data_IF_777584560785
#
_entry.id   IF_777584560785
#
_cell.length_a   1.000
_cell.length_b   1.000
_cell.length_c   1.000
_cell.angle_alpha   90.00
_cell.angle_beta   90.00
_cell.angle_gamma   90.00
#
_symmetry.space_group_name_H-M   'P 1'
#
loop_
_entity.id
_entity.type
_entity.pdbx_description
1 polymer ?
#
# COMPACT_ATOMS: atom_id res chain seq x y z
N UNK A 1 -59.45 29.35 28.87
CA UNK A 1 -58.35 28.57 27.87
C UNK A 1 -57.56 29.47 27.42
N UNK A 2 -56.52 29.48 27.67
CA UNK A 2 -55.15 30.96 27.22
C UNK A 2 -54.15 29.17 26.84
N UNK A 3 -54.11 29.35 25.44
CA UNK A 3 -52.69 28.33 25.06
C UNK A 3 -52.08 29.23 25.07
N UNK A 4 -50.61 28.96 25.77
CA UNK A 4 -49.32 29.64 25.88
C UNK A 4 -48.54 28.83 24.45
N UNK A 5 -48.16 29.60 23.67
CA UNK A 5 -47.03 29.50 22.93
C UNK A 5 -45.86 28.53 23.04
N UNK A 6 -45.56 27.73 22.70
CA UNK A 6 -44.81 26.33 22.42
C UNK A 6 -43.24 27.62 22.18
N UNK A 7 -42.82 27.39 23.04
CA UNK A 7 -41.13 27.67 23.11
C UNK A 7 -40.32 27.38 21.61
N UNK A 8 -40.00 28.38 20.77
CA UNK A 8 -39.42 27.73 20.50
C UNK A 8 -37.84 26.83 20.03
N UNK A 9 -37.06 25.73 19.55
CA UNK A 9 -36.15 25.33 19.61
C UNK A 9 -35.05 26.04 19.82
N UNK A 10 -33.96 25.90 20.95
CA UNK A 10 -32.97 26.24 21.00
C UNK A 10 -32.23 26.13 20.41
N UNK A 11 -30.94 27.18 19.87
CA UNK A 11 -29.70 27.19 19.00
C UNK A 11 -29.13 25.95 19.63
N UNK A 12 -28.97 24.97 17.94
CA UNK A 12 -27.88 24.01 19.08
C UNK A 12 -26.78 24.57 18.91
N UNK A 13 -25.94 24.19 20.28
CA UNK A 13 -24.81 24.95 20.78
C UNK A 13 -23.66 24.74 20.18
N UNK A 14 -22.99 25.82 19.18
CA UNK A 14 -21.77 25.63 19.13
C UNK A 14 -20.61 24.53 19.81
N UNK A 15 -20.02 23.44 19.37
CA UNK A 15 -19.35 22.87 19.63
C UNK A 15 -17.78 23.60 20.18
N UNK A 16 -17.22 23.78 21.35
CA UNK A 16 -16.46 24.39 22.32
C UNK A 16 -15.03 23.72 21.65
N UNK A 17 -14.68 23.67 20.61
CA UNK A 17 -12.95 23.19 20.01
C UNK A 17 -12.17 23.53 21.19
N UNK A 18 -10.90 23.35 21.74
CA UNK A 18 -9.92 23.92 22.39
C UNK A 18 -9.47 24.74 21.76
N UNK A 19 -9.11 24.73 20.59
CA UNK A 19 -8.70 26.13 20.03
C UNK A 19 -9.22 26.81 18.61
N UNK A 20 -8.79 27.50 18.39
CA UNK A 20 -9.31 28.65 17.37
C UNK A 20 -10.07 28.44 16.22
N UNK A 21 -11.23 28.66 15.66
CA UNK A 21 -11.95 27.68 14.47
C UNK A 21 -11.13 27.32 13.08
N UNK A 22 -10.44 28.78 12.97
CA UNK A 22 -9.26 28.48 11.29
C UNK A 22 -8.25 27.72 11.71
N UNK A 23 -7.33 27.34 13.31
CA UNK A 23 -6.32 26.68 13.55
C UNK A 23 -7.14 24.77 13.77
N UNK A 24 -8.47 25.04 14.21
CA UNK A 24 -8.92 23.33 13.86
C UNK A 24 -9.42 22.88 12.43
N UNK A 25 -10.04 23.90 11.53
CA UNK A 25 -9.97 23.62 10.43
C UNK A 25 -8.54 23.30 9.33
N UNK A 26 -7.30 23.66 9.75
CA UNK A 26 -6.10 23.74 9.20
C UNK A 26 -5.60 21.96 9.84
N UNK A 27 -5.80 22.06 10.82
CA UNK A 27 -5.39 20.21 11.31
C UNK A 27 -6.28 19.41 10.47
N UNK A 28 -7.86 19.63 10.59
CA UNK A 28 -8.32 18.96 9.73
C UNK A 28 -7.68 18.17 8.50
N UNK A 29 -7.20 19.98 7.55
CA UNK A 29 -7.12 19.16 6.29
C UNK A 29 -5.66 19.24 6.07
N UNK A 30 -5.00 19.18 7.08
CA UNK A 30 -3.62 18.51 7.43
C UNK A 30 -3.51 16.97 7.38
N UNK A 31 -4.47 16.45 7.82
CA UNK A 31 -5.04 15.32 8.20
C UNK A 31 -5.84 14.37 7.08
N UNK A 32 -6.37 15.29 6.24
CA UNK A 32 -7.35 14.94 4.56
C UNK A 32 -5.99 14.49 3.93
N UNK A 33 -4.68 16.11 3.94
CA UNK A 33 -3.84 15.61 3.09
C UNK A 33 -2.92 14.32 3.42
N UNK A 34 -2.90 14.13 5.09
CA UNK A 34 -2.02 12.81 5.10
C UNK A 34 -3.13 11.56 4.79
N UNK A 35 -3.99 11.67 5.38
CA UNK A 35 -4.75 10.20 4.91
C UNK A 35 -5.23 10.18 3.32
N UNK A 36 -5.43 11.04 2.45
CA UNK A 36 -4.82 10.81 1.14
C UNK A 36 -3.71 10.19 0.58
N UNK A 37 -2.52 10.50 1.71
CA UNK A 37 -1.36 10.41 0.99
C UNK A 37 -1.09 8.62 1.47
N UNK A 38 -1.78 8.26 2.35
CA UNK A 38 -1.67 6.66 2.77
C UNK A 38 -2.20 6.04 2.60
N UNK A 39 -3.65 6.60 1.94
CA UNK A 39 -4.93 5.90 0.77
C UNK A 39 -3.82 5.25 -0.26
N UNK A 40 -3.93 6.54 -1.20
CA UNK A 40 -2.91 6.29 -2.64
C UNK A 40 -1.51 5.47 -2.12
N UNK A 41 -0.54 5.30 -1.22
CA UNK A 41 0.02 4.58 -1.11
C UNK A 41 -0.11 3.03 -0.89
N UNK A 42 -1.77 2.79 -0.22
CA UNK A 42 -2.35 1.38 -0.20
C UNK A 42 -2.63 0.96 -1.61
N UNK A 43 -3.21 1.93 -2.40
CA UNK A 43 -3.60 1.52 -3.52
C UNK A 43 -2.45 1.70 -4.43
N UNK A 44 -2.03 1.99 -4.40
CA UNK A 44 -0.15 1.35 -5.47
C UNK A 44 0.85 0.48 -4.65
N UNK A 45 0.50 0.35 -3.51
CA UNK A 45 0.97 -1.23 -3.26
C UNK A 45 0.13 -2.10 -3.53
N UNK A 46 -1.20 -2.14 -3.69
CA UNK A 46 -1.61 -3.09 -3.69
C UNK A 46 -2.17 -3.49 -5.51
N UNK A 47 -1.26 -2.46 -6.46
CA UNK A 47 -1.26 -2.31 -7.66
C UNK A 47 0.21 -2.96 -7.98
N UNK A 48 1.32 -3.03 -7.31
CA UNK A 48 2.18 -3.17 -6.96
C UNK A 48 2.43 -4.77 -7.03
N UNK A 49 1.42 -5.28 -5.90
CA UNK A 49 1.71 -6.82 -5.56
C UNK A 49 0.79 -7.27 -6.43
N UNK A 50 0.00 -7.10 -7.07
CA UNK A 50 -0.84 -7.53 -8.20
C UNK A 50 -0.70 -7.99 -9.54
N UNK A 51 0.87 -7.24 -10.03
CA UNK A 51 1.47 -6.94 -10.62
C UNK A 51 2.64 -8.19 -10.72
N UNK A 52 3.22 -7.86 -9.81
CA UNK A 52 4.34 -9.05 -9.17
C UNK A 52 3.78 -10.48 -8.77
N UNK A 53 2.60 -10.73 -7.79
CA UNK A 53 2.29 -12.02 -7.96
C UNK A 53 1.55 -12.83 -9.28
N UNK A 54 1.01 -11.96 -10.13
CA UNK A 54 -0.22 -12.34 -11.25
C UNK A 54 0.62 -12.35 -12.51
N UNK A 55 1.74 -11.46 -12.81
CA UNK A 55 2.52 -11.15 -14.13
C UNK A 55 1.96 -10.46 -15.09
N UNK A 56 0.32 -9.97 -15.34
CA UNK A 56 -0.16 -9.32 -15.92
C UNK A 56 -0.62 -7.47 -15.53
N UNK A 57 0.43 -6.83 -15.49
CA UNK A 57 0.57 -5.68 -15.06
C UNK A 57 -0.69 -4.53 -15.48
N UNK A 58 -1.42 -4.69 -16.25
CA UNK A 58 -2.63 -3.84 -16.56
C UNK A 58 -3.65 -4.27 -16.54
N UNK A 59 -3.72 -5.42 -16.54
CA UNK A 59 -4.95 -5.83 -16.43
C UNK A 59 -5.52 -6.14 -14.30
N UNK A 60 -4.50 -6.56 -13.47
CA UNK A 60 -4.55 -6.47 -12.26
C UNK A 60 -4.15 -4.75 -12.04
N UNK A 61 -4.00 -4.17 -12.47
CA UNK A 61 -3.72 -2.35 -11.86
C UNK A 61 -5.43 -2.12 -12.26
N UNK A 62 -5.97 -2.12 -13.43
CA UNK A 62 -7.39 -1.92 -13.84
C UNK A 62 -8.40 -2.71 -12.72
N UNK A 63 -8.13 -4.30 -12.53
CA UNK A 63 -8.99 -4.37 -11.26
C UNK A 63 -9.05 -4.32 -10.22
N UNK A 64 -7.82 -3.79 -9.53
CA UNK A 64 -7.43 -3.37 -8.26
C UNK A 64 -8.67 -1.78 -8.47
N UNK A 65 -7.98 -0.91 -9.25
CA UNK A 65 -8.47 0.41 -9.62
C UNK A 65 -10.08 0.20 -9.49
N UNK A 66 -10.85 -0.20 -9.95
CA UNK A 66 -11.80 -0.38 -10.53
C UNK A 66 -12.76 -1.30 -9.81
N UNK A 67 -12.31 -2.30 -8.81
CA UNK A 67 -12.59 -2.62 -7.17
C UNK A 67 -12.66 -1.52 -6.42
N UNK A 68 -11.66 -0.78 -6.07
CA UNK A 68 -11.25 0.22 -4.88
C UNK A 68 -12.41 1.76 -5.05
N UNK A 69 -12.54 1.64 -6.38
CA UNK A 69 -13.67 3.04 -6.58
C UNK A 69 -14.82 2.46 -6.33
N UNK A 70 -15.30 1.58 -6.90
CA UNK A 70 -16.58 0.87 -6.74
C UNK A 70 -17.03 0.39 -4.97
N UNK A 71 -15.91 0.44 -4.52
CA UNK A 71 -16.04 -0.26 -2.86
C UNK A 71 -15.86 1.33 -2.31
N UNK A 72 -14.87 2.23 -2.20
CA UNK A 72 -15.62 3.95 -2.51
C UNK A 72 -16.65 3.91 -2.13
N UNK A 73 -17.06 4.31 -3.26
CA UNK A 73 -18.95 4.25 -3.67
C UNK A 73 -19.91 4.05 -2.19
N UNK A 74 -19.16 2.01 -2.28
CA UNK A 74 -20.02 1.93 -1.00
C UNK A 74 -20.03 2.20 0.32
N UNK A 75 -18.64 2.35 0.63
CA UNK A 75 -18.14 2.93 2.03
C UNK A 75 -18.97 4.56 1.89
N UNK A 76 -18.17 5.13 0.99
CA UNK A 76 -19.04 6.83 1.05
C UNK A 76 -20.98 6.60 1.77
N UNK A 77 -21.69 5.16 1.11
CA UNK A 77 -23.08 5.08 1.67
C UNK A 77 -22.34 4.34 3.23
N UNK A 78 -22.42 3.84 3.56
CA UNK A 78 -22.42 3.13 4.99
C UNK A 78 -21.49 4.34 5.99
N UNK A 79 -20.99 5.05 5.22
CA UNK A 79 -20.40 6.33 6.02
C UNK A 79 -22.00 7.43 6.25
N UNK A 80 -23.20 6.85 6.13
CA UNK A 80 -24.05 7.38 6.45
C UNK A 80 -24.44 7.12 7.90
N UNK A 81 -24.19 6.05 8.12
CA UNK A 81 -24.46 5.93 9.34
C UNK A 81 -24.01 5.81 10.98
N UNK A 82 -22.08 6.37 9.95
CA UNK A 82 -21.68 6.62 10.94
C UNK A 82 -21.20 8.04 11.30
N UNK A 83 -22.04 9.02 10.61
CA UNK A 83 -22.15 10.41 11.09
C UNK A 83 -22.85 10.80 12.16
N UNK A 84 -23.43 9.86 12.76
CA UNK A 84 -24.26 10.68 14.01
C UNK A 84 -22.82 10.69 15.53
N UNK A 85 -21.86 10.24 14.99
CA UNK A 85 -21.20 10.07 15.82
C UNK A 85 -19.83 10.30 14.71
N UNK A 86 -19.46 10.58 14.03
CA UNK A 86 -18.65 11.13 13.04
C UNK A 86 -16.93 10.87 13.46
N UNK A 87 -16.56 11.53 14.65
CA UNK A 87 -15.54 11.61 15.15
C UNK A 87 -14.89 10.40 15.66
N UNK A 88 -15.80 9.66 16.68
CA UNK A 88 -15.24 8.05 16.96
C UNK A 88 -15.39 7.31 15.46
N UNK A 89 -16.08 7.49 14.93
CA UNK A 89 -16.27 6.94 13.39
C UNK A 89 -15.14 6.79 12.31
N UNK A 90 -14.88 8.24 12.08
CA UNK A 90 -13.53 8.64 11.66
C UNK A 90 -12.31 7.77 12.24
N UNK A 91 -12.14 8.05 13.87
CA UNK A 91 -10.69 7.96 14.26
C UNK A 91 -10.84 5.88 14.02
N UNK A 92 -11.66 5.25 14.43
CA UNK A 92 -12.36 3.75 13.98
C UNK A 92 -11.95 3.14 12.43
N UNK A 93 -12.20 3.82 11.85
CA UNK A 93 -12.13 3.79 10.26
C UNK A 93 -10.78 3.82 9.95
N UNK A 94 -9.94 4.70 10.36
CA UNK A 94 -8.61 5.15 10.37
C UNK A 94 -7.82 3.93 10.62
N UNK A 95 -7.90 3.78 11.75
CA UNK A 95 -7.61 2.29 13.07
C UNK A 95 -7.48 1.38 11.99
N UNK A 96 -8.49 0.78 11.49
CA UNK A 96 -8.99 -0.19 11.31
C UNK A 96 -8.01 0.03 9.40
N UNK A 97 -8.46 0.95 8.29
CA UNK A 97 -7.56 1.32 7.39
C UNK A 97 -6.30 1.30 7.60
N UNK A 98 -5.32 1.88 8.75
CA UNK A 98 -3.98 1.93 8.57
C UNK A 98 -3.74 0.12 9.34
N UNK A 99 -4.48 -0.55 10.10
CA UNK A 99 -4.02 -1.86 10.27
C UNK A 99 -4.33 -2.63 9.09
N UNK A 100 -5.44 -2.55 8.23
CA UNK A 100 -5.68 -3.44 6.50
C UNK A 100 -4.77 -2.96 5.72
N UNK A 101 -4.47 -2.05 5.78
CA UNK A 101 -3.35 -1.08 4.17
C UNK A 101 -2.01 -1.66 4.64
N UNK A 102 -1.73 -1.41 6.42
CA UNK A 102 -0.01 -1.94 6.35
C UNK A 102 0.07 -3.08 6.77
N UNK A 103 -0.81 -4.32 7.04
CA UNK A 103 -0.64 -5.44 7.04
C UNK A 103 -1.06 -6.37 5.53
N UNK A 104 -1.48 -5.52 4.74
CA UNK A 104 -2.02 -6.06 3.31
C UNK A 104 -1.19 -7.01 2.60
N UNK A 105 0.16 -6.10 2.27
CA UNK A 105 1.20 -7.03 1.61
C UNK A 105 2.09 -7.88 2.28
N UNK A 106 1.94 -8.09 3.74
CA UNK A 106 2.62 -9.24 4.33
C UNK A 106 1.43 -10.27 4.41
N UNK A 107 -0.34 -9.99 4.47
CA UNK A 107 -1.02 -10.98 4.39
C UNK A 107 -1.00 -11.62 2.49
N UNK A 108 -1.05 -10.48 1.79
CA UNK A 108 -0.82 -11.15 0.35
C UNK A 108 0.26 -12.03 -0.04
N UNK A 109 1.31 -11.87 0.34
CA UNK A 109 2.45 -12.30 0.17
C UNK A 109 2.36 -13.80 1.31
N UNK A 110 1.77 -13.72 2.25
CA UNK A 110 1.57 -14.94 2.88
C UNK A 110 0.88 -15.75 2.58
N UNK A 111 -0.69 -15.52 1.90
CA UNK A 111 -1.39 -16.09 0.55
C UNK A 111 -0.85 -16.30 -0.33
N UNK A 112 0.10 -16.30 -1.09
CA UNK A 112 0.52 -16.58 -2.52
C UNK A 112 1.75 -17.82 -1.68
N UNK A 113 2.85 -17.72 -0.33
CA UNK A 113 3.38 -18.53 -0.11
C UNK A 113 2.95 -19.48 0.33
N UNK A 114 1.74 -19.47 0.87
CA UNK A 114 1.29 -20.96 1.40
C UNK A 114 0.26 -21.79 0.42
N UNK A 115 -0.98 -20.60 0.06
CA UNK A 115 -1.96 -21.03 -0.16
C UNK A 115 -2.03 -21.44 -1.71
N UNK A 116 -1.00 -20.50 -2.58
CA UNK A 116 -0.84 -20.54 -4.06
C UNK A 116 -1.75 -19.64 -4.90
N UNK A 117 -3.05 -18.97 -3.55
CA UNK A 117 -3.41 -18.24 -4.51
C UNK A 117 -4.10 -16.93 -3.54
N UNK A 118 -3.50 -15.66 -4.75
CA UNK A 118 -3.58 -14.33 -3.80
C UNK A 118 -4.71 -13.86 -4.66
N UNK A 119 -5.08 -14.01 -5.41
CA UNK A 119 -6.05 -13.07 -6.02
C UNK A 119 -7.47 -12.80 -5.76
N UNK A 120 -7.98 -13.95 -4.83
CA UNK A 120 -8.86 -13.39 -3.70
C UNK A 120 -8.78 -12.61 -2.64
N UNK A 121 -7.68 -12.59 -1.44
CA UNK A 121 -6.91 -12.04 -0.89
C UNK A 121 -6.95 -10.50 -1.49
N UNK A 122 -6.43 -9.96 -3.17
CA UNK A 122 -6.20 -9.19 -3.04
C UNK A 122 -7.69 -8.23 -3.30
N UNK A 123 -8.85 -9.24 -4.03
CA UNK A 123 -10.13 -8.30 -4.48
C UNK A 123 -10.53 -8.11 -3.00
N UNK A 124 -10.33 -9.01 -2.04
CA UNK A 124 -10.47 -8.96 -0.25
C UNK A 124 -10.18 -7.68 0.23
N UNK A 125 -8.51 -7.50 0.21
CA UNK A 125 -8.25 -6.41 0.73
C UNK A 125 -8.46 -5.07 -0.19
N UNK A 126 -8.48 -4.89 -1.53
CA UNK A 126 -8.86 -3.85 -2.67
C UNK A 126 -10.50 -3.28 -2.42
N UNK A 127 -10.87 -4.31 -1.93
CA UNK A 127 -12.76 -3.47 -1.48
C UNK A 127 -12.46 -3.69 -0.20
N UNK A 128 -12.02 -3.81 1.20
CA UNK A 128 -11.86 -3.41 2.37
C UNK A 128 -11.41 -2.18 2.72
N UNK A 129 -10.42 -2.07 1.69
CA UNK A 129 -9.30 -0.68 1.94
C UNK A 129 -10.45 0.17 1.25
N UNK A 130 -10.96 0.02 -0.18
CA UNK A 130 -11.71 1.02 -0.59
C UNK A 130 -13.38 1.24 -0.21
N UNK A 131 -13.54 0.50 0.29
CA UNK A 131 -15.02 0.79 1.55
C UNK A 131 -14.15 1.59 2.65
N UNK A 132 -13.40 1.81 3.40
CA UNK A 132 -12.62 2.53 4.43
C UNK A 132 -12.47 3.57 3.92
N UNK A 133 -11.67 3.60 2.87
CA UNK A 133 -11.31 5.16 2.02
C UNK A 133 -12.19 5.70 1.66
N UNK A 134 -13.75 5.23 0.79
CA UNK A 134 -14.52 5.48 0.78
C UNK A 134 -15.27 5.91 1.69
N UNK A 135 -15.11 6.01 3.20
CA UNK A 135 -16.03 6.38 4.03
C UNK A 135 -15.47 7.66 4.77
N UNK A 136 -14.21 8.21 4.38
CA UNK A 136 -13.46 9.32 5.15
C UNK A 136 -13.80 10.89 4.67
N UNK A 137 -14.54 10.44 3.60
CA UNK A 137 -14.78 12.17 3.08
C UNK A 137 -16.14 12.27 4.04
N UNK A 138 -17.42 11.91 3.55
CA UNK A 138 -18.66 12.17 4.49
C UNK A 138 -17.95 12.53 5.98
N UNK A 139 -17.25 11.73 6.64
CA UNK A 139 -17.05 11.70 7.68
C UNK A 139 -16.21 13.41 8.32
N UNK A 140 -15.59 13.40 7.44
CA UNK A 140 -14.63 14.56 7.63
C UNK A 140 -15.37 16.16 7.11
N UNK A 141 -16.16 15.59 6.37
CA UNK A 141 -17.07 16.54 6.00
C UNK A 141 -17.88 17.01 7.27
N UNK A 142 -18.41 16.24 7.69
CA UNK A 142 -19.20 16.22 9.02
C UNK A 142 -18.56 17.24 10.15
N UNK A 143 -16.79 16.57 10.12
CA UNK A 143 -16.18 17.27 11.28
C UNK A 143 -15.85 18.66 11.05
N UNK A 144 -15.78 19.04 9.19
CA UNK A 144 -15.23 20.38 9.13
C UNK A 144 -16.59 21.30 9.23
N UNK A 145 -17.68 20.57 9.19
CA UNK A 145 -18.97 21.26 9.26
C UNK A 145 -18.96 21.45 10.82
N UNK A 146 -19.14 20.85 11.57
CA UNK A 146 -18.95 21.11 12.92
C UNK A 146 -18.16 21.85 13.67
N UNK A 147 -16.95 22.17 13.03
CA UNK A 147 -16.17 23.06 13.14
C UNK A 147 -16.56 24.57 13.29
N UNK A 148 -17.02 24.88 11.97
CA UNK A 148 -17.45 26.08 11.50
C UNK A 148 -18.18 25.84 10.24
N UNK A 149 -19.51 26.21 10.36
CA UNK A 149 -20.57 26.40 9.32
C UNK A 149 -20.14 27.71 7.97
N UNK A 150 -19.79 26.58 7.21
CA UNK A 150 -19.61 26.92 6.26
C UNK A 150 -20.07 27.08 4.57
N UNK A 151 -20.33 27.53 3.81
CA UNK A 151 -21.06 27.27 2.24
C UNK A 151 -20.43 25.93 2.23
N UNK A 152 -21.47 24.91 1.79
CA UNK A 152 -20.75 23.43 2.14
C UNK A 152 -19.65 23.18 0.70
N UNK A 153 -20.39 24.06 -0.46
CA UNK A 153 -19.61 23.79 -1.34
C UNK A 153 -17.98 24.59 -1.43
N UNK A 154 -17.48 25.73 -0.67
CA UNK A 154 -16.41 25.69 -0.44
C UNK A 154 -15.35 24.94 0.82
N UNK A 155 -16.09 24.24 1.83
CA UNK A 155 -16.03 23.37 2.62
C UNK A 155 -15.09 22.01 1.84
N UNK A 156 -16.19 21.74 0.73
CA UNK A 156 -16.21 20.33 -0.10
C UNK A 156 -14.51 20.73 -1.20
N UNK A 157 -14.56 21.60 -1.67
CA UNK A 157 -13.51 22.52 -2.37
C UNK A 157 -12.05 22.26 -1.66
N UNK A 158 -12.19 22.45 -0.50
CA UNK A 158 -10.92 22.99 -0.02
C UNK A 158 -10.61 21.39 0.57
N UNK A 159 -11.57 20.48 0.74
CA UNK A 159 -11.35 18.75 1.07
C UNK A 159 -10.59 18.00 -0.26
N UNK A 160 -11.23 18.10 -1.02
CA UNK A 160 -10.53 17.46 -2.48
C UNK A 160 -9.42 18.17 -2.74
N UNK A 161 -8.87 19.71 -2.30
CA UNK A 161 -8.12 20.24 -2.95
C UNK A 161 -6.53 19.37 -2.10
N UNK A 162 -6.66 19.41 -0.84
CA UNK A 162 -6.18 18.36 0.54
C UNK A 162 -6.20 17.38 -0.21
N UNK A 163 -7.41 16.23 -0.54
CA UNK A 163 -6.91 15.34 -0.76
C UNK A 163 -6.09 14.85 -2.32
N UNK A 164 -6.06 15.63 -3.21
CA UNK A 164 -5.37 15.71 -4.53
C UNK A 164 -4.25 16.23 -4.24
N UNK A 165 -3.79 17.34 -3.40
CA UNK A 165 -2.19 17.50 -2.74
C UNK A 165 -1.77 16.49 -2.21
N UNK A 166 -2.66 15.71 -1.23
CA UNK A 166 -2.20 14.15 -0.56
C UNK A 166 -1.94 13.16 -1.56
N UNK A 167 -2.64 12.73 -2.09
CA UNK A 167 -2.65 12.11 -3.11
C UNK A 167 -1.28 11.98 -4.15
N UNK A 168 -1.19 13.11 -4.72
CA UNK A 168 -0.12 13.34 -5.26
C UNK A 168 1.37 13.41 -4.86
N UNK A 169 1.54 13.47 -3.54
CA UNK A 169 2.70 13.64 -2.50
C UNK A 169 2.86 12.25 -2.33
N UNK A 170 1.55 11.43 -2.22
CA UNK A 170 1.42 10.11 -1.38
C UNK A 170 2.38 8.89 -2.54
N UNK A 171 1.43 9.16 -3.88
CA UNK A 171 2.11 8.44 -5.22
C UNK A 171 3.51 8.81 -5.61
N UNK A 172 3.90 10.00 -5.16
CA UNK A 172 5.47 10.60 -5.29
C UNK A 172 6.02 9.64 -4.57
N UNK A 173 5.70 9.55 -3.11
CA UNK A 173 6.44 9.55 -2.01
C UNK A 173 6.28 7.88 -1.71
N UNK A 174 5.64 6.51 -2.51
CA UNK A 174 5.75 5.45 -2.61
C UNK A 174 6.88 4.81 -3.23
N UNK A 175 6.97 5.33 -5.15
CA UNK A 175 8.54 4.68 -5.39
C UNK A 175 9.78 5.72 -5.16
N UNK A 176 9.56 6.22 -4.98
CA UNK A 176 11.06 7.68 -4.32
C UNK A 176 11.28 7.43 -2.99
N UNK A 177 10.48 7.77 -2.20
CA UNK A 177 11.41 7.82 -0.99
C UNK A 177 10.70 6.69 0.10
N UNK A 178 9.48 5.64 0.18
CA UNK A 178 8.97 4.09 1.03
C UNK A 178 9.73 3.12 0.67
N UNK A 179 9.71 2.83 -0.68
CA UNK A 179 10.47 1.88 -1.67
C UNK A 179 11.77 1.70 -1.23
N UNK A 180 12.63 2.85 -1.17
CA UNK A 180 13.66 2.34 -1.34
C UNK A 180 14.62 2.54 0.11
N UNK A 181 13.76 3.46 0.84
CA UNK A 181 14.36 3.88 2.65
C UNK A 181 13.81 2.36 3.48
N UNK A 182 12.90 1.84 3.48
CA UNK A 182 12.19 0.71 3.73
C UNK A 182 11.45 -0.47 3.34
N UNK A 183 11.69 -0.45 2.18
CA UNK A 183 11.17 -1.60 0.94
C UNK A 183 9.66 -1.60 1.15
N UNK A 184 8.90 -2.43 0.85
CA UNK A 184 7.45 -2.45 0.42
C UNK A 184 6.98 -2.86 1.39
N UNK A 185 7.10 -3.77 2.09
CA UNK A 185 6.62 -4.83 3.28
C UNK A 185 6.72 -3.53 4.24
N UNK A 186 7.82 -3.38 5.18
CA UNK A 186 8.49 -2.10 5.70
C UNK A 186 7.30 -0.72 5.75
N UNK A 187 7.49 -0.11 4.55
CA UNK A 187 6.92 0.89 3.73
C UNK A 187 5.35 0.83 3.73
N UNK A 188 4.98 -0.21 4.01
CA UNK A 188 3.10 -0.55 4.24
C UNK A 188 3.00 -0.48 5.62
N UNK A 189 3.82 -1.09 6.36
CA UNK A 189 3.51 -0.59 7.85
C UNK A 189 3.87 0.76 8.51
N UNK A 190 4.62 1.41 7.82
CA UNK A 190 5.04 2.68 8.13
C UNK A 190 4.00 3.55 7.67
N UNK A 191 3.57 3.70 6.46
CA UNK A 191 2.60 4.19 5.95
C UNK A 191 1.07 3.82 7.12
N UNK A 192 0.94 2.83 7.41
CA UNK A 192 -0.57 2.35 8.36
C UNK A 192 0.02 2.90 9.56
N UNK A 193 0.89 3.28 10.13
CA UNK A 193 1.34 3.62 11.89
C UNK A 193 1.31 5.50 11.29
N UNK A 194 1.81 5.83 10.16
CA UNK A 194 1.53 7.52 10.28
C UNK A 194 -0.26 7.29 9.98
N UNK A 195 -1.27 6.71 9.32
CA UNK A 195 -2.32 7.15 9.21
C UNK A 195 -3.04 7.05 10.60
N UNK A 196 -2.14 5.77 11.12
CA UNK A 196 -2.75 5.75 12.90
C UNK A 196 -2.96 6.92 13.39
N UNK A 197 -1.79 7.55 13.72
CA UNK A 197 -1.25 8.66 14.30
C UNK A 197 -2.01 9.45 14.06
N UNK A 198 -2.20 10.32 12.47
CA UNK A 198 -2.76 11.40 12.00
C UNK A 198 -4.13 11.18 12.71
N UNK A 199 -5.00 10.35 12.03
CA UNK A 199 -6.16 10.04 12.41
C UNK A 199 -6.53 9.86 14.11
N UNK A 200 -5.67 9.22 14.62
CA UNK A 200 -6.30 9.09 16.18
C UNK A 200 -5.76 10.30 16.83
N UNK A 201 -4.72 10.98 16.30
CA UNK A 201 -4.56 12.44 16.88
C UNK A 201 -5.30 13.60 16.74
N UNK A 202 -5.77 14.14 15.27
CA UNK A 202 -7.26 14.12 15.02
C UNK A 202 -8.02 14.49 16.11
N UNK A 203 -8.36 13.11 16.09
CA UNK A 203 -9.79 12.73 16.89
C UNK A 203 -9.64 13.04 18.86
N UNK A 204 -8.61 12.46 19.07
CA UNK A 204 -8.38 12.33 20.57
C UNK A 204 -8.11 13.98 21.06
N UNK A 205 -7.32 14.15 20.22
CA UNK A 205 -7.09 16.17 20.21
C UNK A 205 -7.44 17.28 20.04
N UNK A 206 -8.33 17.18 19.02
CA UNK A 206 -9.08 18.12 17.98
C UNK A 206 -10.71 18.11 19.19
N UNK A 207 -11.12 16.38 18.59
CA UNK A 207 -12.52 16.69 19.26
C UNK A 207 -12.87 15.58 20.24
N UNK A 208 -11.68 16.14 21.78
CA UNK A 208 -11.33 15.25 23.10
C UNK A 208 -13.03 15.55 23.66
N UNK A 209 -13.51 16.64 23.21
CA UNK A 209 -14.57 17.00 24.31
C UNK A 209 -15.84 16.30 23.64
N UNK A 210 -16.12 16.01 22.30
CA UNK A 210 -16.98 15.60 22.05
C UNK A 210 -17.13 14.08 21.98
N UNK A 211 -16.12 13.18 22.78
CA UNK A 211 -16.14 11.73 22.86
C UNK A 211 -16.44 11.78 24.71
N UNK A 212 -17.42 10.52 24.65
CA UNK A 212 -17.87 9.91 25.95
C UNK A 212 -16.13 9.60 26.74
N UNK A 213 -16.06 9.77 27.78
CA UNK A 213 -14.80 8.58 28.45
C UNK A 213 -14.82 7.41 28.38
N UNK A 214 -16.02 6.67 28.15
CA UNK A 214 -15.73 5.43 27.33
C UNK A 214 -15.30 5.66 25.54
N UNK A 215 -16.00 6.09 24.63
CA UNK A 215 -15.32 6.06 23.64
C UNK A 215 -13.70 6.53 23.43
N UNK A 216 -13.41 7.71 24.39
CA UNK A 216 -12.04 8.13 24.23
C UNK A 216 -11.47 6.83 24.79
N UNK A 217 -11.37 6.60 25.81
CA UNK A 217 -10.81 5.38 26.24
C UNK A 217 -10.38 3.94 25.16
N UNK A 218 -11.83 3.23 24.59
CA UNK A 218 -11.80 2.58 23.53
C UNK A 218 -10.65 2.89 22.33
N UNK A 219 -10.90 4.36 22.05
CA UNK A 219 -9.90 4.95 20.56
C UNK A 219 -8.60 4.83 21.16
N UNK A 220 -8.27 5.24 22.25
CA UNK A 220 -7.07 5.16 22.88
C UNK A 220 -6.37 3.60 23.10
N UNK A 221 -6.93 2.65 23.58
CA UNK A 221 -6.52 1.56 23.47
C UNK A 221 -6.71 0.89 21.80
N UNK A 222 -7.57 1.07 21.33
CA UNK A 222 -7.20 0.59 19.65
C UNK A 222 -6.51 0.51 19.15
N UNK A 223 -6.18 2.37 19.08
CA UNK A 223 -5.00 2.72 18.59
C UNK A 223 -3.11 2.13 19.29
N UNK A 224 -3.41 2.31 20.51
CA UNK A 224 -2.10 1.67 20.55
C UNK A 224 -2.02 0.03 20.39
N UNK A 225 -3.35 -0.93 20.32
CA UNK A 225 -3.25 -2.28 19.56
C UNK A 225 -2.77 -1.81 18.00
N UNK A 226 -3.25 -1.49 17.36
CA UNK A 226 -3.25 -1.56 15.93
C UNK A 226 -1.92 -0.64 15.76
N UNK A 227 -1.24 0.67 16.41
CA UNK A 227 0.20 1.10 16.73
C UNK A 227 1.09 -0.34 17.08
N UNK A 228 0.92 -1.06 18.16
CA UNK A 228 1.50 -2.35 18.49
C UNK A 228 1.40 -3.30 17.80
N UNK A 229 0.72 -3.60 17.20
CA UNK A 229 0.75 -4.73 15.82
C UNK A 229 1.89 -4.08 15.02
N UNK A 230 1.25 -2.85 14.00
CA UNK A 230 2.09 -2.08 12.96
C UNK A 230 3.23 -2.67 13.02
N UNK A 231 3.96 -2.27 14.54
CA UNK A 231 5.00 -2.06 15.03
C UNK A 231 6.09 -3.70 15.73
N UNK A 232 5.06 -4.70 15.60
CA UNK A 232 5.40 -6.11 16.04
C UNK A 232 5.43 -6.43 14.40
N UNK A 233 4.52 -6.25 13.52
CA UNK A 233 5.07 -6.56 11.84
C UNK A 233 6.17 -6.19 11.55
N UNK A 234 6.51 -4.81 11.70
CA UNK A 234 7.60 -4.51 11.15
C UNK A 234 9.19 -4.83 11.74
N UNK A 235 9.17 -5.49 13.36
CA UNK A 235 10.28 -5.76 14.03
C UNK A 235 10.63 -7.63 13.09
N UNK A 236 9.01 -8.09 12.60
CA UNK A 236 9.10 -9.79 12.24
C UNK A 236 9.13 -9.55 11.12
N UNK A 237 9.29 -8.56 10.45
CA UNK A 237 9.40 -8.45 8.66
C UNK A 237 10.81 -9.14 8.32
N UNK A 238 11.75 -8.58 8.90
CA UNK A 238 13.11 -9.58 8.03
C UNK A 238 13.16 -11.32 8.52
N UNK A 239 12.08 -11.69 9.35
CA UNK A 239 11.80 -13.02 9.51
C UNK A 239 11.11 -13.63 8.77
N UNK A 240 9.96 -12.55 7.95
CA UNK A 240 8.82 -13.37 7.26
C UNK A 240 9.31 -13.38 6.18
N UNK A 241 10.21 -12.47 5.46
CA UNK A 241 11.09 -12.27 4.00
C UNK A 241 11.77 -13.41 3.98
N UNK A 242 12.26 -13.95 5.49
CA UNK A 242 13.14 -15.22 4.83
C UNK A 242 12.41 -16.81 4.98
N UNK A 243 11.13 -16.76 5.96
CA UNK A 243 10.49 -17.60 5.73
C UNK A 243 9.83 -17.83 4.62
N UNK A 244 8.93 -17.03 4.16
CA UNK A 244 8.42 -16.21 2.84
C UNK A 244 9.18 -16.97 1.37
N UNK A 245 10.85 -15.95 1.48
CA UNK A 245 11.64 -16.80 0.70
C UNK A 245 11.66 -18.64 0.77
N UNK A 246 12.05 -18.96 1.55
CA UNK A 246 12.20 -20.74 2.06
C UNK A 246 10.48 -21.62 1.04
N UNK A 247 9.42 -20.70 1.65
CA UNK A 247 8.24 -21.24 1.01
C UNK A 247 8.25 -21.01 -0.53
N UNK A 248 8.24 -20.34 -1.07
CA UNK A 248 8.52 -19.92 -2.30
C UNK A 248 9.61 -20.51 -3.28
N UNK A 249 11.00 -20.44 -3.22
CA UNK A 249 12.13 -21.17 -3.41
C UNK A 249 12.43 -22.20 -3.24
N UNK A 250 12.09 -22.59 -2.13
CA UNK A 250 12.77 -24.02 -1.68
C UNK A 250 13.73 -23.95 -0.47
N UNK A 251 14.05 -25.35 0.01
CA UNK A 251 15.46 -24.87 0.99
C UNK A 251 16.60 -24.56 -0.04
N UNK A 252 17.06 -24.85 -1.10
CA UNK A 252 18.30 -24.62 -2.00
C UNK A 252 18.41 -23.00 -2.62
N UNK A 253 18.25 -21.69 -2.25
CA UNK A 253 18.87 -20.76 -2.40
C UNK A 253 20.00 -20.35 -1.98
N UNK A 254 20.74 -20.51 -3.44
CA UNK A 254 21.90 -19.98 -3.27
C UNK A 254 22.45 -19.06 -3.40
N UNK A 255 21.45 -17.75 -3.99
CA UNK A 255 22.17 -16.69 -4.36
C UNK A 255 20.86 -15.82 -4.63
N UNK A 256 20.47 -14.87 -3.89
CA UNK A 256 19.61 -13.84 -3.68
C UNK A 256 19.65 -12.75 -3.91
N UNK A 257 20.10 -11.97 -5.14
CA UNK A 257 20.21 -10.24 -5.41
C UNK A 257 18.93 -9.65 -5.89
N UNK A 258 18.86 -8.52 -4.84
CA UNK A 258 17.90 -7.60 -4.87
C UNK A 258 18.32 -6.31 -5.79
N UNK A 259 18.69 -6.55 -6.92
CA UNK A 259 19.05 -4.96 -7.56
C UNK A 259 18.07 -4.45 -7.88
N UNK A 260 18.25 -2.81 -8.15
CA UNK A 260 17.32 -1.56 -7.31
C UNK A 260 16.21 -1.60 -8.96
N UNK A 261 16.04 -2.84 -9.72
CA UNK A 261 15.30 -2.82 -10.70
C UNK A 261 14.42 -4.33 -10.65
N UNK A 262 15.08 -5.24 -10.10
CA UNK A 262 15.10 -6.46 -10.17
C UNK A 262 15.47 -7.38 -9.00
N UNK A 263 14.69 -8.14 -8.53
CA UNK A 263 14.83 -9.59 -8.02
C UNK A 263 15.45 -10.58 -8.96
N UNK A 264 17.22 -11.17 -8.78
CA UNK A 264 17.56 -12.05 -9.53
C UNK A 264 17.37 -13.32 -7.97
N UNK A 265 17.37 -14.65 -8.31
CA UNK A 265 16.85 -15.69 -7.24
C UNK A 265 17.79 -16.85 -8.04
N UNK A 266 18.46 -17.40 -7.15
CA UNK A 266 19.55 -18.70 -8.37
C UNK A 266 19.28 -19.68 -7.23
N UNK A 267 18.47 -21.32 -7.89
CA UNK A 267 18.20 -22.04 -6.57
C UNK A 267 19.22 -23.36 -7.41
N UNK A 268 19.44 -24.19 -6.60
CA UNK A 268 19.36 -25.52 -6.98
C UNK A 268 21.72 -25.97 -7.27
N UNK A 269 21.77 -26.98 -7.81
CA UNK A 269 22.99 -26.97 -7.25
C UNK A 269 23.95 -27.70 -7.01
N UNK A 270 23.66 -27.86 -5.52
CA UNK A 270 24.26 -28.47 -4.29
C UNK A 270 24.42 -30.47 -4.21
N UNK A 271 23.49 -31.04 -4.87
CA UNK A 271 23.50 -32.58 -4.94
C UNK A 271 23.96 -32.64 -6.51
N UNK A 272 24.89 -33.70 -6.82
CA UNK A 272 24.89 -34.24 -8.48
C UNK A 272 23.34 -34.33 -9.08
N UNK A 273 23.18 -33.77 -9.86
CA UNK A 273 21.96 -34.48 -10.70
C UNK A 273 20.22 -33.38 -11.10
N UNK A 274 20.89 -32.64 -10.04
CA UNK A 274 20.25 -31.25 -9.77
C UNK A 274 20.12 -29.87 -10.33
N UNK A 275 19.61 -29.89 -11.67
CA UNK A 275 20.06 -28.56 -12.43
C UNK A 275 19.88 -27.32 -11.64
N UNK A 276 20.64 -26.16 -11.63
CA UNK A 276 20.49 -25.11 -11.67
C UNK A 276 19.40 -24.11 -12.38
N UNK A 277 18.48 -23.21 -11.76
CA UNK A 277 17.23 -22.01 -11.94
C UNK A 277 17.92 -21.01 -11.28
N UNK A 278 17.14 -20.27 -12.67
CA UNK A 278 17.30 -18.59 -12.26
C UNK A 278 15.80 -17.99 -12.21
N UNK A 279 15.65 -17.55 -11.08
CA UNK A 279 14.54 -16.95 -11.39
C UNK A 279 14.70 -15.24 -11.46
N UNK A 280 14.15 -14.66 -11.79
CA UNK A 280 13.78 -13.22 -12.16
C UNK A 280 12.31 -12.50 -11.73
N UNK A 281 12.00 -11.92 -10.66
CA UNK A 281 10.95 -11.59 -10.27
C UNK A 281 9.94 -12.53 -10.33
N UNK A 282 10.62 -13.83 -9.09
CA UNK A 282 9.93 -15.03 -8.98
C UNK A 282 9.19 -16.00 -10.08
N UNK A 283 10.02 -15.20 -11.24
CA UNK A 283 9.03 -16.32 -12.60
C UNK A 283 10.87 -17.11 -12.93
N UNK A 284 10.85 -18.38 -13.20
CA UNK A 284 11.82 -19.21 -13.58
C UNK A 284 12.20 -18.87 -14.93
N UNK A 285 13.44 -18.45 -15.37
CA UNK A 285 13.63 -17.78 -16.63
C UNK A 285 14.61 -18.76 -17.42
N UNK A 286 15.36 -19.29 -16.56
CA UNK A 286 16.48 -20.39 -16.53
C UNK A 286 16.27 -21.79 -15.74
N UNK A 287 16.10 -23.03 -16.12
CA UNK A 287 16.30 -24.43 -15.70
C UNK A 287 17.61 -24.95 -16.46
N UNK A 288 18.09 -25.41 -15.59
CA UNK A 288 19.47 -26.20 -16.41
C UNK A 288 18.93 -27.73 -16.84
N UNK A 289 17.26 -28.25 -16.62
CA UNK A 289 16.82 -28.80 -17.38
C UNK A 289 16.19 -29.00 -18.44
N UNK A 290 16.57 -27.74 -18.91
CA UNK A 290 16.03 -26.94 -19.94
C UNK A 290 17.42 -26.71 -21.50
N UNK A 291 18.77 -26.85 -20.55
CA UNK A 291 19.67 -26.79 -21.16
C UNK A 291 20.04 -26.77 -22.98
N UNK A 292 19.40 -27.94 -23.40
CA UNK A 292 19.40 -28.70 -24.65
C UNK A 292 18.58 -27.24 -25.71
N UNK A 293 17.51 -27.26 -25.08
CA UNK A 293 16.34 -26.17 -25.50
C UNK A 293 17.33 -24.89 -25.66
N UNK A 294 17.63 -24.37 -24.95
CA UNK A 294 18.31 -22.86 -25.14
C UNK A 294 19.35 -23.40 -26.00
N UNK A 295 20.24 -24.22 -25.97
CA UNK A 295 21.44 -24.41 -26.93
C UNK A 295 20.90 -24.69 -28.36
N UNK A 296 19.83 -25.15 -28.65
CA UNK A 296 19.20 -25.30 -29.68
C UNK A 296 18.84 -24.08 -30.32
N UNK A 297 18.24 -22.88 -29.40
CA UNK A 297 17.13 -21.89 -29.92
C UNK A 297 18.45 -20.97 -30.31
N UNK A 298 19.67 -21.15 -29.79
CA UNK A 298 20.51 -20.41 -29.79
C UNK A 298 21.71 -20.59 -31.49
N UNK A 299 21.53 -22.19 -31.51
CA UNK A 299 22.27 -22.74 -32.10
C UNK A 299 21.25 -22.54 -33.93
N UNK A 300 20.42 -22.87 -33.64
CA UNK A 300 19.41 -23.61 -35.07
C UNK A 300 19.39 -21.65 -35.70
N UNK A 301 19.06 -20.37 -35.19
CA UNK A 301 19.26 -19.48 -35.58
C UNK A 301 20.97 -18.89 -36.58
N UNK A 302 22.10 -19.31 -35.50
CA UNK A 302 23.17 -19.36 -35.87
C UNK A 302 23.27 -20.02 -36.93
N UNK A 303 23.28 -21.33 -37.02
CA UNK A 303 23.17 -22.49 -38.04
C UNK A 303 22.84 -22.05 -39.48
N UNK A 304 21.22 -21.67 -38.96
CA UNK A 304 20.97 -21.37 -40.31
C UNK A 304 21.04 -20.28 -41.44
N UNK A 305 22.28 -19.62 -40.36
CA UNK A 305 22.75 -17.95 -41.19
C UNK A 305 23.50 -18.44 -42.14
N UNK A 306 24.16 -19.52 -42.26
CA UNK A 306 25.40 -19.78 -43.29
C UNK A 306 25.90 -18.80 -44.54
N UNK A 307 26.95 -18.88 -45.09
CA UNK A 307 28.05 -19.86 -44.41
C UNK A 307 29.31 -18.80 -44.26
N UNK A 308 30.49 -19.09 -43.09
CA UNK A 308 31.74 -18.36 -42.93
C UNK A 308 31.53 -17.38 -43.18
N UNK A 309 30.63 -16.05 -42.27
CA UNK A 309 31.90 -14.82 -42.26
C UNK A 309 32.01 -14.19 -40.88
N UNK A 310 33.13 -14.29 -40.30
CA UNK A 310 33.97 -13.80 -38.97
C UNK A 310 32.90 -13.13 -38.16
N UNK A 311 32.50 -13.35 -37.10
CA UNK A 311 32.06 -12.83 -36.21
C UNK A 311 33.56 -12.13 -35.15
N UNK A 312 34.04 -10.98 -35.75
CA UNK A 312 34.55 -10.02 -35.16
C UNK A 312 33.86 -9.60 -33.93
N UNK A 313 33.79 -10.22 -32.82
CA UNK A 313 33.71 -10.06 -32.02
C UNK A 313 34.79 -8.66 -30.79
N UNK A 314 34.35 -7.30 -30.68
CA UNK A 314 35.37 -6.49 -30.76
C UNK A 314 36.01 -6.80 -29.62
N UNK A 315 37.28 -7.53 -29.36
CA UNK A 315 38.70 -7.71 -28.82
C UNK A 315 39.84 -7.17 -29.37
N UNK A 316 40.33 -6.26 -29.52
CA UNK A 316 41.73 -6.01 -30.66
C UNK A 316 42.80 -6.00 -29.03
N UNK A 317 43.13 -7.17 -29.46
CA UNK A 317 44.77 -7.02 -28.51
C UNK A 317 45.24 -7.38 -29.64
N UNK A 318 45.91 -6.11 -29.96
CA UNK A 318 47.55 -6.25 -30.54
C UNK A 318 48.78 -6.84 -29.82
N UNK A 319 48.53 -8.28 -30.30
CA UNK A 319 50.49 -9.01 -30.38
C UNK A 319 50.98 -8.81 -31.29
N UNK A 320 52.02 -7.64 -31.78
CA UNK A 320 53.28 -7.66 -32.87
C UNK A 320 53.88 -8.83 -32.22
N UNK A 321 54.62 -9.81 -33.49
CA UNK A 321 55.17 -10.73 -33.79
C UNK A 321 56.44 -10.22 -34.33
N UNK A 322 57.66 -10.52 -33.63
CA UNK A 322 58.30 -10.77 -34.74
C UNK A 322 59.81 -9.31 -34.92
N UNK A 323 61.26 -9.54 -35.10
CA UNK A 323 61.99 -10.71 -36.52
C UNK A 323 62.23 -11.98 -35.87
N UNK A 324 62.76 -13.19 -36.50
CA UNK A 324 63.95 -13.35 -36.26
C UNK A 324 64.76 -14.03 -37.50
N UNK A 325 66.16 -13.48 -38.33
CA UNK A 325 66.55 -14.00 -39.59
C UNK A 325 66.47 -13.43 -40.62
#
# INVERSE_FOLDING_TARGET
MTESPKSAPEPDNPVRLPVRAGFGRFLILVTVFVCAACGLVYELELVALASYLVGDSVTQASVVLSVMVFAMGVGSLLAKWLRCRAAVGFGAVEAVLALLGGCSAMALYACFAWCGQSRSALVGFSFAIGVLIGAEVPLLMTLIQRVRRQDPGGAVADLFAADYVGALVGGLAFPFLLLPAFGQLTGALVTGAVNAVAGGALVLWLFRRDLSARSRWALIVTNAVVLALLAAGAVLTPSFERAARQAVYGPEVRVAVRTGVQEVVLTGGRTRGRPLSLFLDGRLQVSGHDELRYHEALIHPAMAAGPHRRVRGAGRRRRARGPRG
#
